data_IF_520431204550
#
_entry.id   IF_520431204550
#
_cell.length_a   1.000
_cell.length_b   1.000
_cell.length_c   1.000
_cell.angle_alpha   90.00
_cell.angle_beta   90.00
_cell.angle_gamma   90.00
#
_symmetry.space_group_name_H-M   'P 1'
#
loop_
_entity.id
_entity.type
_entity.pdbx_description
1 polymer ?
#
# COMPACT_ATOMS: atom_id res chain seq x y z
N UNK A 1 -15.81 -14.33 4.94
CA UNK A 1 -15.32 -14.09 5.63
C UNK A 1 -13.82 -13.93 5.33
N UNK A 2 -12.63 -13.06 5.11
CA UNK A 2 -11.09 -13.34 4.45
C UNK A 2 -10.90 -14.78 4.07
N UNK A 3 -10.22 -14.47 2.84
CA UNK A 3 -9.34 -15.51 2.71
C UNK A 3 -7.98 -15.35 2.73
N UNK A 4 -7.59 -16.13 3.62
CA UNK A 4 -6.27 -16.08 4.72
C UNK A 4 -5.72 -17.53 4.37
N UNK A 5 -4.72 -17.69 4.18
CA UNK A 5 -3.95 -19.08 3.45
C UNK A 5 -2.38 -19.02 3.33
N UNK A 6 -1.90 -20.60 4.14
CA UNK A 6 -0.40 -20.68 4.25
C UNK A 6 -0.30 -20.97 2.88
N UNK A 7 1.06 -20.41 2.20
CA UNK A 7 1.97 -21.33 1.20
C UNK A 7 2.90 -21.36 1.26
N UNK A 8 3.60 -22.39 0.63
CA UNK A 8 4.75 -22.98 1.32
C UNK A 8 5.07 -22.91 3.03
N UNK A 9 4.44 -23.59 3.43
CA UNK A 9 4.72 -23.32 4.99
C UNK A 9 4.67 -22.02 5.77
N UNK A 10 4.28 -20.98 5.16
CA UNK A 10 4.58 -19.85 5.38
C UNK A 10 2.86 -19.06 5.52
N UNK A 11 2.46 -18.52 6.80
CA UNK A 11 1.08 -18.18 7.06
C UNK A 11 1.45 -16.63 7.01
N UNK A 12 0.28 -16.03 6.88
CA UNK A 12 0.30 -14.01 7.15
C UNK A 12 0.46 -14.31 8.42
N UNK A 13 1.19 -12.76 8.93
CA UNK A 13 1.43 -12.67 10.50
C UNK A 13 0.58 -11.09 9.81
N UNK A 14 -0.65 -11.19 11.06
CA UNK A 14 -1.58 -9.77 11.36
C UNK A 14 -1.68 -9.54 12.64
N UNK A 15 -1.21 -8.42 12.56
CA UNK A 15 -1.72 -7.78 14.21
C UNK A 15 -3.19 -7.79 14.61
N UNK A 16 -3.73 -7.92 15.80
CA UNK A 16 -4.90 -8.05 16.56
C UNK A 16 -5.41 -7.29 15.87
N UNK A 17 -5.52 -5.69 15.70
CA UNK A 17 -5.97 -4.63 15.77
C UNK A 17 -6.10 -4.09 13.74
N UNK A 18 -6.12 -5.21 13.23
CA UNK A 18 -5.88 -5.45 11.51
C UNK A 18 -7.43 -5.38 11.25
N UNK A 19 -7.59 -4.49 10.60
CA UNK A 19 -9.94 -4.97 10.06
C UNK A 19 -9.31 -5.99 8.56
N UNK A 20 -9.80 -6.42 8.65
CA UNK A 20 -9.89 -7.37 7.23
C UNK A 20 -10.82 -7.46 6.88
N UNK A 21 -11.53 -6.68 5.10
CA UNK A 21 -13.21 -7.14 4.94
C UNK A 21 -13.17 -8.52 4.56
N UNK A 22 -14.59 -9.00 4.74
CA UNK A 22 -15.01 -10.43 4.03
C UNK A 22 -14.51 -10.90 3.24
N UNK A 23 -14.39 -9.92 2.04
CA UNK A 23 -13.80 -10.93 0.65
C UNK A 23 -12.27 -10.37 0.43
N UNK A 24 -11.47 -10.04 1.02
CA UNK A 24 -10.07 -9.65 1.08
C UNK A 24 -9.17 -11.27 0.81
N UNK A 25 -8.13 -11.45 0.25
CA UNK A 25 -7.48 -12.46 0.00
C UNK A 25 -6.00 -12.05 0.76
N UNK A 26 -5.95 -12.87 1.44
CA UNK A 26 -4.10 -12.50 1.94
C UNK A 26 -3.37 -14.19 2.46
N UNK A 27 -2.50 -14.02 1.21
CA UNK A 27 -1.68 -15.58 0.96
C UNK A 27 -0.01 -15.64 1.64
N UNK A 28 0.46 -16.90 2.22
CA UNK A 28 2.24 -16.71 2.23
C UNK A 28 2.43 -15.72 2.77
N UNK A 29 3.85 -15.04 3.02
CA UNK A 29 4.40 -14.64 3.36
C UNK A 29 4.23 -12.78 3.57
N UNK A 30 3.21 -12.52 3.80
CA UNK A 30 2.10 -11.09 4.59
C UNK A 30 2.43 -11.09 6.08
N UNK A 31 3.47 -9.58 6.26
CA UNK A 31 3.12 -9.27 7.46
C UNK A 31 2.34 -7.86 7.47
N UNK A 32 1.73 -8.24 8.28
CA UNK A 32 0.41 -6.47 8.26
C UNK A 32 0.77 -6.38 9.90
N UNK A 33 1.13 -4.44 9.96
CA UNK A 33 1.09 -4.21 11.36
C UNK A 33 -0.15 -3.48 11.55
N UNK A 34 -0.04 -2.85 13.17
CA UNK A 34 -1.47 -2.61 14.03
C UNK A 34 -2.27 -1.10 12.88
N UNK A 35 -3.36 -1.30 13.33
CA UNK A 35 -4.66 -0.25 12.69
C UNK A 35 -4.14 -0.31 11.59
N UNK A 36 -3.50 -1.12 10.40
CA UNK A 36 -4.05 -0.70 9.26
C UNK A 36 -5.59 -1.78 8.77
N UNK A 37 -5.96 -1.10 7.76
CA UNK A 37 -7.19 -2.31 7.15
C UNK A 37 -7.00 -2.19 5.95
N UNK A 38 -7.61 -3.77 5.09
CA UNK A 38 -7.51 -4.00 4.07
C UNK A 38 -9.24 -4.35 3.76
N UNK A 39 -9.65 -3.94 2.77
CA UNK A 39 -11.06 -3.58 2.26
C UNK A 39 -11.35 -4.39 0.87
N UNK A 40 -12.46 -3.90 0.92
CA UNK A 40 -12.75 -5.25 -0.28
C UNK A 40 -12.49 -5.65 -1.65
N UNK A 41 -11.97 -6.64 -2.26
CA UNK A 41 -11.81 -7.31 -2.81
C UNK A 41 -9.99 -7.05 -2.89
N UNK A 42 -9.57 -7.05 -2.14
CA UNK A 42 -8.21 -6.82 -2.10
C UNK A 42 -7.35 -8.16 -1.70
N UNK A 43 -6.24 -8.18 -2.44
CA UNK A 43 -5.24 -9.15 -2.94
C UNK A 43 -3.91 -9.07 -2.02
N UNK A 44 -3.20 -9.45 -1.29
CA UNK A 44 -2.18 -9.61 -0.61
C UNK A 44 -1.63 -10.65 -1.17
N UNK A 45 -0.61 -10.98 -1.82
CA UNK A 45 -0.07 -12.31 -2.24
C UNK A 45 1.38 -12.29 -2.19
N UNK A 46 1.73 -12.78 -1.51
CA UNK A 46 3.06 -12.90 -0.62
C UNK A 46 3.46 -14.55 -0.81
N UNK A 47 3.64 -15.21 -1.96
CA UNK A 47 3.57 -16.42 -2.31
C UNK A 47 4.97 -16.92 -2.86
N UNK A 48 5.72 -15.63 -3.82
CA UNK A 48 6.69 -15.27 -4.53
C UNK A 48 7.88 -15.20 -3.66
N UNK A 49 7.20 -13.80 -2.76
CA UNK A 49 8.38 -13.32 -2.26
C UNK A 49 7.74 -12.17 -0.97
N UNK A 50 8.28 -11.39 -0.05
CA UNK A 50 7.84 -11.36 1.22
C UNK A 50 6.84 -9.76 1.00
N UNK A 51 6.03 -9.70 1.53
CA UNK A 51 5.10 -8.49 1.60
C UNK A 51 5.19 -7.55 3.14
N UNK A 52 6.05 -6.82 3.33
CA UNK A 52 5.87 -5.79 4.44
C UNK A 52 4.74 -4.50 4.65
N UNK A 53 3.90 -4.62 5.65
CA UNK A 53 2.87 -3.82 5.94
C UNK A 53 2.99 -2.74 7.33
N UNK A 54 3.05 -1.70 7.32
CA UNK A 54 3.31 -0.78 8.31
C UNK A 54 2.20 -0.81 8.99
N UNK A 55 2.42 0.25 10.22
CA UNK A 55 0.73 0.50 11.11
C UNK A 55 0.27 1.51 10.44
N UNK A 56 -0.93 1.83 10.80
CA UNK A 56 -2.09 2.36 10.37
C UNK A 56 -1.89 3.16 8.78
N UNK A 57 -1.64 1.79 7.81
CA UNK A 57 -1.83 1.65 6.59
C UNK A 57 -3.42 1.65 6.09
N UNK A 58 -4.04 2.23 5.07
CA UNK A 58 -5.50 1.76 4.53
C UNK A 58 -5.28 1.47 3.18
N UNK A 59 -5.49 0.16 2.86
CA UNK A 59 -5.28 -0.73 1.61
C UNK A 59 -6.70 -1.11 1.14
N UNK A 60 -7.07 -0.15 0.19
CA UNK A 60 -8.61 0.02 -0.19
C UNK A 60 -8.95 -0.79 -1.83
N UNK A 61 -10.64 -0.69 -1.58
CA UNK A 61 -11.25 -1.84 -2.22
C UNK A 61 -10.46 -2.23 -3.67
N UNK A 62 -10.42 -3.50 -3.49
CA UNK A 62 -9.64 -3.90 -5.44
C UNK A 62 -8.36 -3.69 -5.27
N UNK A 63 -7.31 -3.23 -4.47
CA UNK A 63 -6.13 -3.02 -4.91
C UNK A 63 -5.29 -4.48 -4.74
N UNK A 64 -4.40 -4.50 -5.41
CA UNK A 64 -3.32 -5.93 -5.80
C UNK A 64 -2.00 -5.97 -5.18
N UNK A 65 -1.30 -6.33 -4.21
CA UNK A 65 -0.01 -6.43 -3.80
C UNK A 65 0.62 -7.51 -3.85
N UNK A 66 1.59 -7.76 -5.38
CA UNK A 66 2.31 -8.71 -5.15
C UNK A 66 3.87 -8.56 -5.51
N UNK A 67 5.31 -9.26 -5.85
CA UNK A 67 5.98 -9.40 -5.86
C UNK A 67 6.59 -10.21 -7.05
N UNK A 68 7.49 -9.88 -7.50
CA UNK A 68 8.83 -10.78 -8.62
C UNK A 68 9.30 -12.01 -7.86
N UNK A 69 8.94 -13.02 -8.29
CA UNK A 69 10.00 -14.27 -7.47
C UNK A 69 11.21 -14.30 -7.56
N UNK A 70 12.06 -13.95 -6.52
CA UNK A 70 13.60 -14.37 -6.22
C UNK A 70 13.82 -12.51 -7.07
N UNK A 71 13.32 -11.61 -7.07
CA UNK A 71 13.70 -10.74 -7.48
C UNK A 71 13.39 -9.22 -6.97
N UNK A 72 11.94 -9.01 -6.70
CA UNK A 72 11.72 -7.98 -5.34
C UNK A 72 11.07 -8.45 -4.44
N UNK A 73 10.93 -7.62 -3.43
CA UNK A 73 9.95 -7.49 -2.28
C UNK A 73 9.18 -5.91 -2.32
N UNK A 74 7.56 -6.42 -1.47
CA UNK A 74 6.78 -5.11 -1.20
C UNK A 74 7.47 -4.71 0.42
N UNK A 75 7.74 -3.43 0.43
CA UNK A 75 8.08 -3.12 1.76
C UNK A 75 7.19 -1.56 1.80
N UNK A 76 6.20 -1.32 2.70
CA UNK A 76 5.40 -0.31 3.23
C UNK A 76 5.69 0.17 4.48
N UNK A 77 6.06 1.60 4.37
CA UNK A 77 5.99 1.80 5.70
C UNK A 77 4.42 2.68 6.47
N UNK A 78 4.80 3.46 7.63
CA UNK A 78 3.42 3.41 8.71
C UNK A 78 2.69 4.58 7.71
N UNK A 79 1.62 5.26 7.81
CA UNK A 79 0.63 6.16 8.02
C UNK A 79 0.62 6.12 5.98
N UNK A 80 0.48 5.13 5.33
CA UNK A 80 0.10 4.79 3.86
C UNK A 80 -1.52 4.80 3.54
N UNK A 81 -2.00 5.43 2.97
CA UNK A 81 -3.11 5.31 1.81
C UNK A 81 -3.08 5.17 0.75
N UNK A 82 -2.93 3.48 0.15
CA UNK A 82 -3.23 3.53 -1.10
C UNK A 82 -5.19 3.08 -1.57
N UNK A 83 -4.85 4.37 -2.53
CA UNK A 83 -6.19 4.21 -3.33
C UNK A 83 -7.15 2.84 -3.83
N UNK A 84 -8.23 2.65 -4.24
CA UNK A 84 -9.13 1.82 -4.99
C UNK A 84 -8.60 1.44 -5.89
N UNK A 85 -8.47 0.28 -6.51
CA UNK A 85 -7.75 -0.39 -7.62
C UNK A 85 -6.35 -0.16 -7.87
N UNK A 86 -5.66 0.30 -6.92
CA UNK A 86 -4.12 0.38 -7.08
C UNK A 86 -3.35 -0.84 -7.44
N UNK A 87 -2.11 -0.75 -7.95
CA UNK A 87 -1.30 -2.06 -8.04
C UNK A 87 -0.19 -1.47 -7.70
N UNK A 88 0.33 -2.48 -6.90
CA UNK A 88 1.48 -2.23 -5.89
C UNK A 88 2.41 -3.93 -6.34
N UNK A 89 3.37 -3.46 -6.87
CA UNK A 89 4.66 -4.53 -7.26
C UNK A 89 5.83 -4.56 -7.08
N UNK A 90 6.31 -4.90 -6.06
CA UNK A 90 7.88 -5.18 -5.95
C UNK A 90 8.53 -4.11 -5.48
N UNK A 91 7.63 -3.29 -4.55
CA UNK A 91 8.33 -2.07 -4.43
C UNK A 91 8.60 -1.06 -2.82
N UNK A 92 8.86 -0.12 -3.34
CA UNK A 92 9.18 0.11 -1.44
C UNK A 92 8.45 1.54 -1.31
N UNK A 93 7.61 1.68 -0.01
CA UNK A 93 6.70 3.03 -0.08
C UNK A 93 7.40 3.23 1.17
N UNK A 94 7.71 4.44 1.92
CA UNK A 94 8.42 5.12 2.69
C UNK A 94 6.92 5.80 3.80
N UNK A 95 7.06 6.65 4.63
CA UNK A 95 6.40 6.85 5.73
C UNK A 95 5.26 8.01 5.16
N UNK A 96 4.07 8.21 5.55
CA UNK A 96 2.83 8.81 4.83
C UNK A 96 3.12 9.56 3.68
N UNK A 97 2.30 8.26 2.64
CA UNK A 97 2.66 8.25 1.13
C UNK A 97 1.00 8.06 0.59
N UNK A 98 0.66 8.69 -0.36
CA UNK A 98 -0.24 8.90 -0.51
C UNK A 98 -0.51 8.05 -1.90
N UNK A 99 -0.73 6.72 -2.25
CA UNK A 99 -0.81 6.46 -3.66
C UNK A 99 -2.81 6.43 -3.81
N UNK A 100 -2.36 7.60 -5.23
CA UNK A 100 -3.79 7.49 -6.05
C UNK A 100 -5.10 6.31 -6.51
N UNK A 101 -6.20 6.26 -6.48
CA UNK A 101 -6.39 5.16 -7.21
C UNK A 101 -6.13 5.12 -8.51
N UNK A 102 -6.04 3.63 -8.56
CA UNK A 102 -5.84 3.24 -9.93
C UNK A 102 -4.15 3.03 -10.55
N UNK A 103 -3.56 4.01 -9.28
CA UNK A 103 -2.35 4.24 -9.77
C UNK A 103 -1.31 2.36 -9.93
N UNK A 104 -0.37 2.17 -10.60
CA UNK A 104 0.62 1.65 -10.90
C UNK A 104 2.02 1.53 -10.32
N UNK A 105 2.46 0.91 -9.11
CA UNK A 105 3.59 0.90 -8.97
C UNK A 105 4.20 -0.08 -9.48
N UNK A 106 5.60 -0.24 -9.95
CA UNK A 106 6.19 -1.38 -10.70
C UNK A 106 7.41 -1.56 -9.36
N UNK A 107 8.15 -2.78 -9.93
CA UNK A 107 8.89 -3.37 -9.49
C UNK A 107 10.38 -2.40 -9.17
N UNK A 108 10.80 -2.31 -8.15
CA UNK A 108 12.14 -1.61 -7.22
C UNK A 108 11.67 -0.39 -7.68
N UNK A 109 10.28 0.08 -7.53
CA UNK A 109 10.62 1.71 -7.50
C UNK A 109 10.30 1.73 -5.92
N UNK A 110 10.75 3.34 -5.93
CA UNK A 110 10.88 3.68 -4.58
C UNK A 110 9.93 5.13 -4.39
N UNK A 111 9.07 5.11 -3.55
CA UNK A 111 8.06 6.18 -3.39
C UNK A 111 8.66 6.88 -1.82
N UNK A 112 9.25 7.49 -1.86
CA UNK A 112 10.02 8.42 -0.80
C UNK A 112 9.11 9.08 -0.06
N UNK A 113 9.18 9.12 1.54
CA UNK A 113 8.16 9.69 2.67
C UNK A 113 7.58 10.98 1.86
N UNK A 114 6.42 11.58 2.57
CA UNK A 114 6.06 12.41 2.32
C UNK A 114 5.82 12.89 0.85
N UNK A 115 4.87 12.48 0.50
CA UNK A 115 5.50 11.96 -1.42
C UNK A 115 3.87 11.60 -1.94
N UNK A 116 3.35 11.99 -2.61
CA UNK A 116 2.20 12.11 -3.71
C UNK A 116 2.07 11.25 -5.08
N UNK A 117 1.89 9.84 -5.29
CA UNK A 117 1.61 9.45 -6.63
C UNK A 117 -0.04 9.66 -6.90
N UNK A 118 -0.66 10.76 -7.88
CA UNK A 118 -1.75 11.08 -8.42
C UNK A 118 -2.12 9.43 -8.95
N UNK A 119 -3.81 9.79 -8.98
CA UNK A 119 -4.97 8.82 -9.24
C UNK A 119 -4.80 8.68 -11.16
N UNK A 120 -4.39 7.34 -11.18
CA UNK A 120 -4.46 6.50 -12.42
C UNK A 120 -2.67 6.42 -12.87
N UNK A 121 -1.97 6.97 -12.32
CA UNK A 121 -0.10 7.29 -12.64
C UNK A 121 0.26 5.60 -13.11
N UNK A 122 1.42 5.63 -13.43
CA UNK A 122 2.10 4.60 -13.45
C UNK A 122 3.53 4.65 -13.46
N UNK A 123 3.90 4.29 -11.79
CA UNK A 123 5.16 4.72 -11.69
C UNK A 123 6.27 3.37 -12.10
N UNK A 124 7.04 3.58 -12.89
CA UNK A 124 7.64 2.16 -13.80
C UNK A 124 8.77 1.91 -13.06
N UNK A 125 9.36 0.85 -13.00
CA UNK A 125 10.85 0.17 -12.76
C UNK A 125 11.74 1.04 -12.26
N UNK A 126 12.08 0.78 -10.75
CA UNK A 126 13.53 1.65 -10.38
C UNK A 126 13.25 3.38 -10.53
N UNK A 127 11.88 3.53 -10.55
CA UNK A 127 11.65 4.92 -10.56
C UNK A 127 11.83 5.48 -9.12
N UNK A 128 12.08 6.72 -9.18
CA UNK A 128 12.62 7.62 -8.07
C UNK A 128 11.53 8.41 -7.56
N UNK A 129 10.16 8.35 -6.38
CA UNK A 129 9.06 9.16 -6.21
C UNK A 129 10.18 9.95 -5.15
N UNK A 130 10.47 11.45 -5.14
CA UNK A 130 10.75 12.29 -4.68
C UNK A 130 10.53 12.85 -2.88
N UNK A 131 10.47 12.97 -2.05
CA UNK A 131 9.78 13.17 -0.61
C UNK A 131 9.44 14.68 -1.44
N UNK A 132 8.01 15.15 -0.56
CA UNK A 132 7.61 16.38 -0.96
C UNK A 132 7.30 16.78 -2.36
N UNK A 133 7.15 15.83 -3.31
CA UNK A 133 6.48 15.81 -4.48
C UNK A 133 5.26 15.12 -5.02
N UNK A 134 4.54 15.22 -5.84
CA UNK A 134 3.32 15.41 -6.54
C UNK A 134 3.59 14.22 -7.89
N UNK A 135 3.93 12.86 -8.21
CA UNK A 135 4.30 12.60 -9.51
C UNK A 135 2.78 12.20 -9.95
N UNK A 136 2.39 12.62 -11.33
CA UNK A 136 1.48 12.44 -12.39
C UNK A 136 1.88 11.75 -13.25
N UNK A 137 0.94 11.24 -14.16
CA UNK A 137 0.78 10.72 -15.71
C UNK A 137 1.21 9.26 -16.14
N UNK A 138 1.45 8.82 -17.31
CA UNK A 138 1.86 7.76 -17.49
C UNK A 138 3.33 7.77 -19.04
N UNK A 139 4.63 7.67 -18.41
CA UNK A 139 4.94 7.32 -16.77
C UNK A 139 5.10 8.45 -16.30
N UNK A 140 4.49 8.14 -14.89
CA UNK A 140 4.96 9.40 -13.81
C UNK A 140 5.86 9.95 -13.85
N UNK A 141 5.64 11.14 -13.62
CA UNK A 141 6.61 12.31 -13.64
C UNK A 141 6.30 13.28 -13.10
N UNK A 142 7.46 14.03 -12.01
CA UNK A 142 7.03 14.99 -11.12
C UNK A 142 6.39 16.28 -11.62
N UNK A 143 5.42 16.07 -10.71
CA UNK A 143 3.85 17.18 -10.97
C UNK A 143 4.50 18.58 -10.58
N UNK A 144 4.30 18.31 -9.39
CA UNK A 144 4.83 19.65 -8.89
C UNK A 144 5.58 19.59 -7.13
N UNK A 145 6.15 20.61 -6.20
CA UNK A 145 6.52 20.36 -5.18
C UNK A 145 5.32 20.66 -4.31
N UNK A 146 5.49 20.13 -3.27
CA UNK A 146 4.29 20.19 -1.86
C UNK A 146 5.06 20.49 -0.83
N UNK A 147 4.65 21.07 0.15
CA UNK A 147 5.19 21.16 1.28
C UNK A 147 4.97 19.56 2.42
N UNK A 148 6.00 19.31 2.45
CA UNK A 148 5.71 18.12 3.28
C UNK A 148 4.95 17.91 4.49
N UNK A 149 4.82 19.55 5.13
CA UNK A 149 4.13 19.12 6.55
C UNK A 149 2.91 18.89 5.60
N UNK A 150 2.29 19.60 4.93
CA UNK A 150 0.78 19.50 4.22
C UNK A 150 0.82 18.28 3.77
N UNK A 151 1.39 17.25 3.07
CA UNK A 151 0.98 15.76 2.75
C UNK A 151 0.94 14.94 3.38
N UNK A 152 1.95 15.00 4.67
CA UNK A 152 2.12 14.22 6.20
C UNK A 152 0.82 14.45 7.09
N UNK A 153 -0.03 15.75 6.90
CA UNK A 153 -1.52 16.24 7.46
C UNK A 153 -2.20 15.60 6.66
N UNK A 154 -2.31 15.47 5.24
CA UNK A 154 -3.43 14.84 4.47
C UNK A 154 -3.04 13.48 4.78
N UNK A 155 -2.27 12.89 4.34
CA UNK A 155 -2.02 11.30 4.67
C UNK A 155 -2.21 11.09 6.06
N UNK A 156 -1.79 11.71 6.67
CA UNK A 156 -2.54 10.87 8.50
C UNK A 156 -3.81 11.48 8.79
N UNK A 157 -4.64 12.48 8.56
CA UNK A 157 -5.98 12.52 8.27
C UNK A 157 -6.50 11.63 7.48
N UNK A 158 -6.06 10.66 6.05
CA UNK A 158 -6.90 10.01 5.57
C UNK A 158 -6.74 8.88 6.38
N UNK A 159 -5.27 8.14 7.10
CA UNK A 159 -5.28 7.05 7.61
C UNK A 159 -6.01 7.04 8.58
N UNK A 160 -5.99 8.29 9.77
CA UNK A 160 -6.99 8.16 11.17
C UNK A 160 -9.21 8.05 10.18
N UNK A 161 -9.45 8.85 9.25
CA UNK A 161 -10.64 8.33 9.06
C UNK A 161 -10.71 7.08 8.47
N UNK A 162 -9.43 6.18 8.05
CA UNK A 162 -9.73 4.47 7.38
C UNK A 162 -10.23 3.76 8.82
N UNK A 163 -9.20 4.30 9.92
CA UNK A 163 -9.30 3.29 11.17
C UNK A 163 -10.91 3.89 11.55
N UNK A 164 -11.20 5.17 11.62
CA UNK A 164 -12.82 5.15 12.38
C UNK A 164 -13.72 4.46 11.05
N UNK A 165 -13.33 4.64 9.73
CA UNK A 165 -14.59 3.85 9.13
C UNK A 165 -14.59 2.36 9.25
N UNK A 166 -13.28 1.52 9.26
CA UNK A 166 -12.89 0.49 9.52
C UNK A 166 -14.09 0.10 10.98
N UNK A 167 -14.12 0.66 12.18
CA UNK A 167 -14.45 0.57 13.19
C UNK A 167 -16.03 0.34 13.30
N UNK A 168 -16.86 0.86 11.68
CA UNK A 168 -18.26 0.93 11.59
C UNK A 168 -18.40 -0.67 11.18
N UNK A 169 -17.66 -1.52 10.70
CA UNK A 169 -17.61 -2.57 10.82
C UNK A 169 -17.69 -4.14 11.65
N UNK A 170 -17.39 -3.53 13.25
CA UNK A 170 -16.99 -4.74 14.19
C UNK A 170 -18.65 -4.21 15.23
#
# INVERSE_FOLDING_TARGET
MALIKTVNNISPKISKSVYIADNATILGDVTIGEKTSVWFNTVLRGDVNSIYIGKNVNIQDGTVIHCTYNKSKVKLGDNISIGHNAIIHGCTIEDNVLIGMGAIIMDNAVIQKNSIVAAGSVVTKETVVRSGTIFAGIPAKMYKEMDEKTIKKMTKDMSENYILYSSWYY
#
